data_IF_903129804017
#
_entry.id   IF_903129804017
#
_cell.length_a   1.000
_cell.length_b   1.000
_cell.length_c   1.000
_cell.angle_alpha   90.00
_cell.angle_beta   90.00
_cell.angle_gamma   90.00
#
_symmetry.space_group_name_H-M   'P 1'
#
loop_
_entity.id
_entity.type
_entity.pdbx_description
1 polymer ?
#
# COMPACT_ATOMS: atom_id res chain seq x y z
N UNK A 1 -22.50 10.84 -6.99
CA UNK A 1 -21.60 10.80 -7.55
C UNK A 1 -20.82 9.49 -7.11
N UNK A 2 -20.64 8.76 -7.88
CA UNK A 2 -20.31 7.13 -8.40
C UNK A 2 -18.81 7.18 -9.08
N UNK A 3 -17.74 7.63 -8.76
CA UNK A 3 -16.53 7.85 -9.31
C UNK A 3 -15.61 6.19 -8.90
N UNK A 4 -14.97 5.55 -9.80
CA UNK A 4 -14.92 4.29 -9.53
C UNK A 4 -13.71 4.77 -9.53
N UNK A 5 -13.07 3.13 -8.34
CA UNK A 5 -11.57 3.37 -7.69
C UNK A 5 -10.62 3.39 -8.28
N UNK A 6 -9.68 3.14 -8.57
CA UNK A 6 -8.80 2.98 -9.45
C UNK A 6 -7.55 2.86 -8.34
N UNK A 7 -7.27 1.59 -8.83
CA UNK A 7 -6.15 0.66 -8.13
C UNK A 7 -4.97 1.22 -8.39
N UNK A 8 -4.09 1.24 -7.65
CA UNK A 8 -2.48 1.51 -8.01
C UNK A 8 -1.98 0.21 -7.68
N UNK A 9 -1.44 -0.58 -8.18
CA UNK A 9 -0.17 -1.46 -7.88
C UNK A 9 1.28 -1.41 -7.64
N UNK A 10 1.72 -2.11 -6.94
CA UNK A 10 3.10 -2.55 -7.18
C UNK A 10 3.72 -3.15 -8.24
N UNK A 11 4.83 -2.86 -8.91
CA UNK A 11 5.53 -3.79 -10.24
C UNK A 11 6.16 -5.62 -9.75
N UNK A 12 6.14 -6.18 -10.59
CA UNK A 12 5.82 -7.97 -9.68
C UNK A 12 7.38 -7.91 -9.16
N UNK A 13 7.60 -8.84 -8.76
CA UNK A 13 8.89 -9.02 -7.84
C UNK A 13 8.70 -7.95 -7.02
N UNK A 14 7.92 -6.62 -6.66
CA UNK A 14 8.16 -5.92 -5.56
C UNK A 14 8.27 -6.87 -4.02
N UNK A 15 8.81 -6.58 -3.39
CA UNK A 15 8.76 -6.87 -1.87
C UNK A 15 7.93 -6.36 -1.26
N UNK A 16 7.52 -5.42 -1.45
CA UNK A 16 5.82 -4.65 -0.90
C UNK A 16 4.47 -5.39 -1.35
N UNK A 17 4.41 -5.64 -2.53
CA UNK A 17 3.86 -6.20 -3.25
C UNK A 17 3.19 -7.56 -2.73
N UNK A 18 4.65 -8.29 -2.49
CA UNK A 18 4.48 -9.73 -1.90
C UNK A 18 4.31 -9.36 -0.53
N UNK A 19 4.88 -8.31 0.26
CA UNK A 19 4.14 -8.71 1.92
C UNK A 19 2.74 -8.49 1.72
N UNK A 20 1.95 -6.80 1.22
CA UNK A 20 0.84 -6.77 1.45
C UNK A 20 0.04 -7.60 0.64
N UNK A 21 0.06 -8.53 -0.08
CA UNK A 21 -1.29 -9.86 -0.49
C UNK A 21 -0.92 -10.11 0.35
N UNK A 22 0.30 -11.14 0.97
CA UNK A 22 0.54 -12.18 2.27
C UNK A 22 -0.23 -11.60 3.28
N UNK A 23 -0.24 -10.75 3.62
CA UNK A 23 -1.07 -10.21 4.80
C UNK A 23 -2.08 -9.90 4.45
N UNK A 24 -2.75 -9.81 3.60
CA UNK A 24 -4.22 -9.69 3.05
C UNK A 24 -4.86 -11.12 2.79
N UNK A 25 -3.98 -11.96 2.74
CA UNK A 25 -4.23 -13.56 2.69
C UNK A 25 -4.67 -13.66 1.36
N UNK A 26 -3.64 -12.86 0.08
CA UNK A 26 -3.63 -12.93 -1.01
C UNK A 26 -3.23 -12.88 -1.95
N UNK A 27 -2.27 -13.75 -1.28
CA UNK A 27 -1.10 -14.54 -1.88
C UNK A 27 -0.98 -14.85 -3.14
N UNK A 28 -0.16 -14.93 -4.73
CA UNK A 28 -0.75 -15.74 -5.45
C UNK A 28 -1.66 -15.18 -6.29
N UNK A 29 -2.99 -14.53 -5.46
CA UNK A 29 -4.28 -13.71 -6.41
C UNK A 29 -3.43 -12.35 -7.24
N UNK A 30 -4.09 -12.74 -8.74
CA UNK A 30 -3.73 -11.84 -9.73
C UNK A 30 -4.43 -9.95 -9.36
N UNK A 31 -3.82 -9.22 -9.82
CA UNK A 31 -4.14 -7.88 -9.86
C UNK A 31 -5.37 -7.65 -9.99
N UNK A 32 -6.25 -6.66 -9.45
CA UNK A 32 -7.06 -6.43 -10.12
C UNK A 32 -7.35 -5.84 -11.17
N UNK A 33 -8.56 -6.41 -12.27
CA UNK A 33 -8.43 -5.62 -13.59
C UNK A 33 -8.89 -4.09 -13.31
N UNK A 34 -7.86 -3.56 -14.60
CA UNK A 34 -7.37 -1.78 -14.95
C UNK A 34 -6.80 -1.26 -13.41
N UNK A 35 -6.04 -2.33 -12.95
CA UNK A 35 -4.79 -1.66 -11.97
C UNK A 35 -3.84 -0.98 -12.64
N UNK A 36 -3.91 0.37 -12.37
CA UNK A 36 -2.51 1.06 -12.57
C UNK A 36 -0.99 0.45 -11.69
N UNK A 37 0.12 0.38 -12.54
CA UNK A 37 1.07 -0.50 -11.69
C UNK A 37 2.18 0.80 -12.10
N UNK A 38 2.73 0.51 -10.48
CA UNK A 38 3.51 2.06 -10.03
C UNK A 38 4.69 1.38 -9.66
N UNK A 39 5.34 1.59 -10.47
CA UNK A 39 7.12 1.18 -9.93
C UNK A 39 7.70 1.98 -9.44
N UNK A 40 7.74 1.36 -7.91
CA UNK A 40 8.87 1.76 -7.33
C UNK A 40 8.07 2.41 -6.40
N UNK A 41 8.12 3.11 -5.12
CA UNK A 41 7.64 3.97 -4.61
C UNK A 41 7.45 5.78 -4.91
N UNK A 42 8.21 6.28 -5.93
CA UNK A 42 7.92 7.61 -6.99
C UNK A 42 6.49 7.05 -7.62
N UNK A 43 6.53 5.89 -8.44
CA UNK A 43 5.67 5.61 -9.16
C UNK A 43 4.58 5.84 -8.25
N UNK A 44 4.43 4.72 -7.67
CA UNK A 44 3.30 4.39 -6.61
C UNK A 44 2.87 6.34 -6.42
N UNK A 45 3.55 7.14 -5.78
CA UNK A 45 3.13 8.54 -4.87
C UNK A 45 2.74 8.88 -6.11
N UNK A 46 3.27 8.93 -7.16
CA UNK A 46 3.11 10.07 -8.40
C UNK A 46 1.67 9.75 -8.67
N UNK A 47 1.29 7.84 -8.87
CA UNK A 47 -0.44 7.94 -9.97
C UNK A 47 -1.04 8.30 -8.54
N UNK A 48 -1.08 8.17 -7.33
CA UNK A 48 -1.58 8.42 -6.12
C UNK A 48 -1.95 10.14 -5.90
N UNK A 49 -1.22 10.65 -5.92
CA UNK A 49 -0.95 12.23 -6.16
C UNK A 49 -1.91 12.39 -7.16
N UNK A 50 -1.89 12.18 -8.25
CA UNK A 50 -2.28 13.21 -8.93
C UNK A 50 -3.62 12.13 -9.78
N UNK A 51 -4.26 11.22 -9.30
CA UNK A 51 -5.76 10.71 -9.28
C UNK A 51 -6.45 10.77 -7.98
N UNK A 52 -7.20 11.50 -7.54
CA UNK A 52 -7.98 11.97 -6.60
C UNK A 52 -8.72 10.62 -5.80
N UNK A 53 -9.24 9.57 -7.05
CA UNK A 53 -9.91 8.42 -6.96
C UNK A 53 -8.96 7.03 -6.80
N UNK A 54 -7.51 7.45 -6.86
CA UNK A 54 -6.90 6.43 -6.96
C UNK A 54 -5.96 5.92 -5.35
N UNK A 55 -6.17 4.81 -5.43
CA UNK A 55 -5.89 3.97 -4.22
C UNK A 55 -5.21 3.01 -3.97
N UNK A 56 -3.72 3.11 -3.68
CA UNK A 56 -2.52 2.59 -3.22
C UNK A 56 -1.84 1.65 -2.03
N UNK A 57 -0.82 1.12 -1.96
CA UNK A 57 -0.30 0.94 -0.68
C UNK A 57 1.74 1.33 -0.81
N UNK A 58 2.33 1.57 0.08
CA UNK A 58 3.69 1.25 0.12
C UNK A 58 4.50 1.36 1.58
N UNK A 59 5.46 0.87 1.51
CA UNK A 59 6.24 1.21 2.84
C UNK A 59 6.04 2.67 3.85
N UNK A 60 5.87 2.50 5.06
CA UNK A 60 5.38 3.37 6.20
C UNK A 60 6.92 4.78 5.99
N UNK A 61 7.81 4.36 5.88
CA UNK A 61 9.16 5.16 6.08
C UNK A 61 9.35 6.09 4.56
N UNK A 62 8.36 5.70 3.40
CA UNK A 62 8.37 6.07 2.34
C UNK A 62 7.35 6.99 1.82
N UNK A 63 6.12 7.04 2.41
CA UNK A 63 4.96 7.53 2.49
C UNK A 63 5.35 9.02 2.91
N UNK A 64 4.94 10.18 1.77
CA UNK A 64 4.90 12.01 2.62
C UNK A 64 3.84 12.04 2.26
N UNK A 65 3.51 13.53 2.71
CA UNK A 65 2.44 14.80 3.46
C UNK A 65 2.15 14.66 2.10
N UNK A 66 2.25 14.78 0.67
CA UNK A 66 1.68 14.63 -1.13
C UNK A 66 0.79 13.85 -0.75
N UNK A 67 -0.15 12.36 -0.24
CA UNK A 67 -0.75 11.33 -0.44
C UNK A 67 -1.47 11.50 1.16
N UNK A 68 -3.11 11.28 0.98
CA UNK A 68 -3.49 11.24 2.56
C UNK A 68 -3.26 9.50 2.62
N UNK A 69 -2.20 9.49 4.05
CA UNK A 69 -2.57 7.77 4.34
C UNK A 69 -3.77 7.60 5.26
N UNK A 70 -4.56 6.93 4.77
CA UNK A 70 -5.66 5.86 5.35
C UNK A 70 -5.29 4.93 6.90
N UNK A 71 -6.49 4.44 7.69
CA UNK A 71 -6.54 4.30 9.01
C UNK A 71 -7.45 2.98 7.94
N UNK A 72 -6.71 1.46 8.92
CA UNK A 72 -7.12 0.34 8.84
C UNK A 72 -7.94 -0.09 10.08
N UNK A 73 -8.84 -0.21 10.43
CA UNK A 73 -9.73 -0.70 11.32
C UNK A 73 -9.72 0.40 12.44
N UNK A 74 -9.80 1.53 12.03
CA UNK A 74 -9.81 2.51 12.66
C UNK A 74 -8.38 3.03 13.51
N UNK A 75 -7.06 2.03 12.52
CA UNK A 75 -5.88 2.36 13.10
C UNK A 75 -5.08 2.94 12.17
N UNK A 76 -4.30 4.15 13.13
CA UNK A 76 -3.28 4.49 11.84
C UNK A 76 -1.50 4.08 11.86
N UNK A 77 -1.40 3.96 10.43
CA UNK A 77 -0.10 3.21 10.87
C UNK A 77 0.98 4.18 11.67
N UNK A 78 1.83 3.32 12.45
CA UNK A 78 2.57 4.64 13.25
C UNK A 78 3.89 3.62 13.54
N UNK A 79 4.88 4.08 14.06
CA UNK A 79 5.98 3.38 14.31
C UNK A 79 5.66 2.91 16.01
N UNK A 80 4.64 3.59 16.37
CA UNK A 80 3.91 2.71 17.93
C UNK A 80 2.69 1.82 17.59
N UNK A 81 2.29 1.77 16.53
CA UNK A 81 1.12 1.11 16.24
C UNK A 81 1.31 0.43 15.52
N UNK A 82 2.21 -0.05 14.81
CA UNK A 82 3.37 -1.27 14.62
C UNK A 82 3.68 -2.16 15.58
N UNK A 83 4.70 -1.15 16.31
CA UNK A 83 5.61 -1.74 17.65
C UNK A 83 4.72 -2.64 18.49
N UNK A 84 3.45 -2.34 18.77
CA UNK A 84 2.08 -2.49 19.80
C UNK A 84 1.24 -3.56 19.11
N UNK A 85 1.47 -3.74 18.23
CA UNK A 85 0.78 -4.87 17.08
C UNK A 85 -0.56 -4.98 16.59
N UNK A 86 -1.54 -3.46 16.77
CA UNK A 86 -2.67 -2.73 16.46
C UNK A 86 -2.68 -2.23 15.32
N UNK A 87 -1.75 -1.87 14.52
CA UNK A 87 -1.77 -1.81 12.63
C UNK A 87 -1.18 -3.27 12.00
N UNK A 88 -2.14 -3.52 12.02
CA UNK A 88 -2.17 -5.23 11.52
C UNK A 88 -1.60 -5.50 10.06
N UNK A 89 -1.31 -4.68 8.81
CA UNK A 89 -0.70 -4.12 7.71
C UNK A 89 0.40 -4.32 8.15
N UNK A 90 1.19 -5.02 9.09
CA UNK A 90 2.81 -4.75 8.90
C UNK A 90 3.68 -6.05 9.11
N UNK A 91 4.85 -5.86 9.00
CA UNK A 91 5.73 -7.41 8.96
C UNK A 91 7.10 -7.25 9.34
N UNK A 92 7.67 -7.85 10.33
CA UNK A 92 9.10 -7.37 10.49
C UNK A 92 10.09 -7.79 9.39
N UNK A 93 10.96 -6.95 9.65
CA UNK A 93 12.31 -7.19 8.33
C UNK A 93 13.36 -7.55 9.18
N UNK A 94 13.21 -8.56 8.43
CA UNK A 94 14.38 -9.48 8.87
C UNK A 94 16.00 -9.37 7.97
N UNK A 95 17.22 -8.98 8.41
CA UNK A 95 18.53 -8.99 7.44
C UNK A 95 18.55 -10.15 7.48
N UNK A 96 19.17 -10.58 6.51
CA UNK A 96 19.78 -12.21 6.02
C UNK A 96 21.03 -11.54 5.54
#
# INVERSE_FOLDING_TARGET
>A
NNKNIVAVVREDGSGTKSAFMEILGLKGKSDVDGAIVGYGTAGMLTAVKNNSNAIGYDSLGYVTSEVKILTVNGVAPSSETIKNGTYKISRPLSIV
#
